data_IF_347115927069
#
_entry.id   IF_347115927069
#
_cell.length_a   1.000
_cell.length_b   1.000
_cell.length_c   1.000
_cell.angle_alpha   90.00
_cell.angle_beta   90.00
_cell.angle_gamma   90.00
#
_symmetry.space_group_name_H-M   'P 1'
#
loop_
_entity.id
_entity.type
_entity.pdbx_description
1 polymer ?
#
# COMPACT_ATOMS: atom_id res chain seq x y z
N UNK A 1 -2.98 11.12 -26.72
CA UNK A 1 -2.38 10.35 -25.45
C UNK A 1 -2.68 10.80 -25.02
N UNK A 2 -3.44 9.43 -23.79
CA UNK A 2 -3.75 10.35 -22.35
C UNK A 2 -2.47 9.79 -21.54
N UNK A 3 -1.88 11.22 -21.38
CA UNK A 3 -1.00 11.23 -20.52
C UNK A 3 -1.97 11.22 -18.78
N UNK A 4 -1.42 9.80 -18.28
CA UNK A 4 -2.08 9.45 -17.34
C UNK A 4 -1.04 10.30 -16.22
N UNK A 5 -2.36 11.16 -15.30
CA UNK A 5 -1.70 11.78 -14.50
C UNK A 5 -1.08 10.78 -13.66
N UNK A 6 0.31 11.15 -13.27
CA UNK A 6 1.49 9.79 -12.36
C UNK A 6 0.98 10.90 -10.84
N UNK A 7 0.38 11.45 -10.76
CA UNK A 7 0.36 11.79 -9.35
C UNK A 7 -1.68 11.34 -9.08
N UNK A 8 -2.09 11.23 -10.16
CA UNK A 8 -3.78 10.81 -9.88
C UNK A 8 -3.37 8.95 -9.61
N UNK A 9 -2.03 8.49 -10.33
CA UNK A 9 -1.71 7.06 -10.08
C UNK A 9 -1.35 6.92 -8.83
N UNK A 10 -0.54 7.94 -7.98
CA UNK A 10 -0.30 7.43 -6.76
C UNK A 10 -1.21 7.95 -6.25
N UNK A 11 -2.63 8.43 -6.00
CA UNK A 11 -3.53 8.54 -5.13
C UNK A 11 -4.79 7.29 -5.36
N UNK A 12 -4.87 6.46 -6.25
CA UNK A 12 -5.18 5.67 -6.37
C UNK A 12 -4.73 4.30 -5.02
N UNK A 13 -3.09 4.42 -5.35
CA UNK A 13 -2.14 3.63 -4.31
C UNK A 13 -2.71 4.15 -2.54
N UNK A 14 -2.70 5.20 -2.21
CA UNK A 14 -2.96 5.76 -1.00
C UNK A 14 -4.70 5.51 -0.83
N UNK A 15 -5.46 5.80 -1.55
CA UNK A 15 -6.69 5.03 -1.24
C UNK A 15 -7.08 3.56 -1.20
N UNK A 16 -6.34 2.69 -1.95
CA UNK A 16 -5.87 1.20 -1.63
C UNK A 16 -5.44 0.90 -0.78
N UNK A 17 -4.32 1.95 0.30
CA UNK A 17 -3.99 1.45 1.64
C UNK A 17 -4.54 2.34 2.51
N UNK A 18 -5.50 2.96 2.59
CA UNK A 18 -6.26 3.75 3.23
C UNK A 18 -7.13 3.00 3.65
N UNK A 19 -7.92 1.90 3.08
CA UNK A 19 -8.67 0.85 3.27
C UNK A 19 -8.47 -0.54 3.73
N UNK A 20 -6.72 -0.46 4.19
CA UNK A 20 -6.26 -1.90 4.04
C UNK A 20 -7.00 -2.56 5.21
N UNK A 21 -6.72 -2.03 6.50
CA UNK A 21 -7.19 -2.65 7.81
C UNK A 21 -8.32 -1.84 8.56
N UNK A 22 -8.95 -2.61 9.25
CA UNK A 22 -10.55 -2.33 9.68
C UNK A 22 -9.74 -1.68 11.07
N UNK A 23 -9.65 -0.58 11.26
CA UNK A 23 -9.68 0.26 12.29
C UNK A 23 -11.03 1.36 12.56
N UNK A 24 -10.94 1.99 13.73
CA UNK A 24 -11.91 2.58 14.40
C UNK A 24 -11.79 4.00 14.22
N UNK A 25 -10.82 4.46 13.89
CA UNK A 25 -11.06 5.96 13.24
C UNK A 25 -10.49 5.66 11.76
N UNK A 26 -10.51 6.48 11.07
CA UNK A 26 -9.81 6.84 9.70
C UNK A 26 -8.66 6.53 9.39
N UNK A 27 -8.43 5.78 8.48
CA UNK A 27 -6.78 5.51 8.12
C UNK A 27 -6.22 6.93 7.90
N UNK A 28 -4.46 7.45 8.02
CA UNK A 28 -4.45 8.19 7.75
C UNK A 28 -2.94 7.79 6.85
N UNK A 29 -2.96 8.24 5.00
CA UNK A 29 -2.06 8.15 4.70
C UNK A 29 -1.42 9.18 4.22
N UNK A 30 -0.15 9.79 3.78
CA UNK A 30 0.56 10.41 3.40
C UNK A 30 1.77 9.88 2.22
N UNK A 31 2.42 10.60 1.50
CA UNK A 31 3.53 10.43 0.60
C UNK A 31 4.15 11.32 0.78
N UNK A 32 5.73 10.92 0.49
CA UNK A 32 6.89 11.83 0.37
C UNK A 32 7.49 11.43 -0.74
N UNK A 33 8.00 12.18 -1.28
CA UNK A 33 8.77 12.21 -2.91
C UNK A 33 10.32 12.44 -2.50
N UNK A 34 11.38 11.96 -1.99
CA UNK A 34 12.74 12.17 -2.38
C UNK A 34 13.71 12.04 -3.31
N UNK A 35 13.85 12.26 -4.02
CA UNK A 35 14.84 12.14 -5.45
C UNK A 35 13.88 11.28 -5.87
N UNK A 36 15.00 9.79 -6.22
CA UNK A 36 14.20 8.43 -6.52
C UNK A 36 12.95 7.85 -5.37
N UNK A 37 13.57 7.92 -4.49
CA UNK A 37 13.12 7.17 -3.40
C UNK A 37 11.15 7.95 -3.27
N UNK A 38 10.41 7.05 -3.14
CA UNK A 38 8.95 7.35 -2.97
C UNK A 38 8.40 6.80 -1.60
N UNK A 39 8.11 7.39 -0.78
CA UNK A 39 8.04 7.00 1.18
C UNK A 39 6.19 7.17 1.19
N UNK A 40 5.69 6.06 1.72
CA UNK A 40 3.98 6.29 1.92
C UNK A 40 4.03 5.30 3.67
N UNK A 41 3.75 6.84 4.23
CA UNK A 41 3.26 6.32 5.57
C UNK A 41 1.76 6.54 5.68
N UNK A 42 1.45 5.16 6.22
CA UNK A 42 0.12 4.53 6.52
C UNK A 42 -0.10 4.46 8.03
N UNK A 43 -0.88 5.43 8.50
CA UNK A 43 -1.06 4.87 9.94
C UNK A 43 -2.12 4.87 10.91
N UNK A 44 -2.68 3.97 11.25
CA UNK A 44 -4.37 3.33 11.75
C UNK A 44 -4.67 2.73 13.10
N UNK A 45 -5.27 3.14 13.26
CA UNK A 45 -5.60 2.71 15.15
C UNK A 45 -5.83 1.30 15.05
N UNK A 46 -5.45 0.59 16.23
CA UNK A 46 -5.87 -0.62 16.77
C UNK A 46 -6.36 -1.29 17.89
N UNK A 47 -6.33 0.33 18.72
CA UNK A 47 -6.92 -0.12 19.95
C UNK A 47 -7.74 1.14 20.40
N UNK A 48 -8.83 1.75 20.27
CA UNK A 48 -9.64 3.01 20.32
C UNK A 48 -10.14 3.10 22.09
N UNK A 49 -9.54 4.09 22.74
CA UNK A 49 -10.58 3.95 24.39
C UNK A 49 -11.31 5.79 23.92
N UNK A 50 -12.12 5.73 24.95
CA UNK A 50 -13.01 6.94 25.41
C UNK A 50 -11.92 7.88 25.17
N UNK A 51 -10.57 8.54 25.55
CA UNK A 51 -9.65 9.37 25.73
C UNK A 51 -9.02 8.82 24.51
N UNK A 52 -8.72 9.68 23.11
CA UNK A 52 -8.15 9.46 21.79
C UNK A 52 -6.44 9.45 22.41
N UNK A 53 -5.98 10.29 23.51
CA UNK A 53 -4.53 10.32 23.77
C UNK A 53 -4.16 8.87 24.02
N UNK A 54 -5.19 7.71 24.62
CA UNK A 54 -4.84 6.12 24.69
C UNK A 54 -4.99 5.42 23.81
N UNK A 55 -5.19 6.02 22.53
CA UNK A 55 -5.02 4.72 21.54
C UNK A 55 -4.18 4.53 21.14
N UNK A 56 -4.28 2.97 20.64
CA UNK A 56 -3.00 2.45 20.32
C UNK A 56 -3.06 2.31 18.40
N UNK A 57 -1.55 2.95 18.01
CA UNK A 57 -1.26 2.83 16.63
C UNK A 57 -0.68 2.23 15.89
N UNK A 58 -1.25 1.54 14.71
CA UNK A 58 0.33 0.98 14.10
C UNK A 58 0.49 1.85 12.67
N UNK A 59 1.58 1.83 12.88
CA UNK A 59 2.34 2.50 11.59
C UNK A 59 3.36 2.03 10.29
N UNK A 60 3.11 2.06 9.37
CA UNK A 60 3.95 1.19 8.21
C UNK A 60 4.48 2.39 7.32
N UNK A 61 5.49 2.15 7.38
CA UNK A 61 6.25 2.95 6.49
C UNK A 61 6.68 2.05 4.89
N UNK A 62 6.42 2.59 3.86
CA UNK A 62 6.70 1.61 2.65
C UNK A 62 7.12 2.22 1.41
N UNK A 63 8.32 2.01 1.44
CA UNK A 63 9.40 2.45 0.12
C UNK A 63 9.31 1.71 -1.39
N UNK A 64 9.12 2.51 -2.00
CA UNK A 64 9.09 2.23 -3.20
C UNK A 64 10.29 3.17 -4.30
N UNK A 65 10.48 2.35 -5.61
CA UNK A 65 11.18 3.79 -6.20
C UNK A 65 10.23 4.75 -7.55
N UNK A 66 11.11 5.84 -8.15
CA UNK A 66 9.95 6.05 -8.55
C UNK A 66 9.66 5.70 -10.15
N UNK A 67 10.72 5.14 -10.58
CA UNK A 67 10.80 4.17 -11.79
C UNK A 67 9.47 2.68 -11.77
N UNK A 68 9.76 2.50 -10.46
CA UNK A 68 8.32 1.47 -10.32
C UNK A 68 7.17 2.10 -10.17
N UNK A 69 6.86 2.86 -9.94
CA UNK A 69 5.74 3.84 -9.89
C UNK A 69 5.12 4.33 -11.33
N UNK A 70 6.23 4.88 -12.07
CA UNK A 70 6.31 4.96 -13.39
C UNK A 70 6.14 3.84 -13.76
N UNK A 71 6.64 3.02 -14.08
CA UNK A 71 5.70 1.60 -14.57
C UNK A 71 4.88 1.57 -14.43
N UNK A 72 4.53 1.41 -12.87
CA UNK A 72 2.54 0.81 -12.72
C UNK A 72 1.91 2.10 -13.06
N UNK A 73 2.10 3.58 -13.18
CA UNK A 73 1.51 4.25 -13.87
C UNK A 73 1.07 4.06 -15.73
N UNK A 74 1.67 3.30 -16.15
CA UNK A 74 1.60 2.98 -17.56
C UNK A 74 0.78 1.63 -18.11
N UNK A 75 0.84 1.24 -16.64
CA UNK A 75 -0.35 0.00 -16.84
C UNK A 75 -1.45 0.16 -17.20
N UNK A 76 -2.35 -0.68 -17.87
CA UNK A 76 -3.79 -0.91 -17.96
C UNK A 76 -4.57 -1.47 -16.50
N UNK A 77 -5.83 -0.56 -16.35
CA UNK A 77 -6.45 -0.51 -14.76
C UNK A 77 -6.40 -2.09 -14.45
N UNK A 78 -6.70 -3.32 -15.18
CA UNK A 78 -6.20 -4.61 -14.78
C UNK A 78 -5.38 -4.80 -13.96
N UNK A 79 -3.96 -4.53 -14.68
CA UNK A 79 -2.72 -4.67 -13.97
C UNK A 79 -2.08 -3.84 -12.75
N UNK A 80 -2.75 -2.37 -12.86
CA UNK A 80 -2.83 -1.64 -11.79
C UNK A 80 -3.50 -2.28 -10.61
N UNK A 81 -5.04 -2.45 -10.57
CA UNK A 81 -5.58 -3.22 -9.42
C UNK A 81 -4.51 -4.70 -8.83
N UNK A 82 -3.90 -5.47 -10.06
CA UNK A 82 -3.37 -6.95 -9.45
C UNK A 82 -2.01 -6.09 -8.77
N UNK A 83 -1.27 -5.40 -9.12
CA UNK A 83 -0.27 -4.29 -8.27
C UNK A 83 -0.14 -3.89 -7.21
N UNK A 84 -2.09 -2.97 -6.86
CA UNK A 84 -2.36 -2.77 -5.80
C UNK A 84 -2.73 -3.70 -4.68
N UNK A 85 -3.21 -4.90 -5.00
CA UNK A 85 -3.63 -6.28 -4.27
C UNK A 85 -2.46 -6.56 -3.57
N UNK A 86 -1.14 -7.07 -4.49
CA UNK A 86 0.12 -7.33 -4.03
C UNK A 86 0.83 -6.46 -3.07
N UNK A 87 0.56 -5.03 -2.95
CA UNK A 87 1.10 -4.45 -2.22
C UNK A 87 0.49 -4.13 -0.95
N UNK A 88 -0.85 -4.29 -1.09
CA UNK A 88 -1.69 -4.56 0.21
C UNK A 88 -1.81 -6.05 1.20
N UNK A 89 -1.24 -7.06 0.45
CA UNK A 89 -0.78 -8.33 0.29
C UNK A 89 0.67 -8.12 1.35
N UNK A 90 1.30 -7.79 0.48
CA UNK A 90 2.71 -7.43 1.58
C UNK A 90 3.00 -6.74 2.53
N UNK A 91 2.34 -5.86 2.58
CA UNK A 91 1.89 -4.98 3.94
C UNK A 91 1.45 -5.46 4.82
N UNK A 92 -0.08 -6.52 5.14
CA UNK A 92 -0.61 -7.03 5.62
C UNK A 92 0.27 -8.19 6.04
N UNK A 93 1.09 -8.94 5.00
CA UNK A 93 1.98 -9.94 5.65
C UNK A 93 2.98 -9.38 6.75
N UNK A 94 3.59 -8.15 6.70
CA UNK A 94 4.67 -7.74 6.86
C UNK A 94 4.33 -7.31 8.59
N UNK A 95 2.66 -6.54 8.57
CA UNK A 95 2.28 -6.49 9.71
C UNK A 95 2.21 -7.62 10.80
N UNK A 96 1.31 -8.63 9.73
CA UNK A 96 1.07 -10.09 11.13
C UNK A 96 2.11 -10.77 11.41
N UNK A 97 3.82 -10.57 10.55
CA UNK A 97 5.25 -11.13 11.20
C UNK A 97 5.18 -9.64 12.20
N UNK A 98 5.31 -8.56 12.06
CA UNK A 98 5.68 -7.94 13.24
C UNK A 98 4.78 -7.89 14.60
N UNK A 99 3.03 -8.19 14.32
CA UNK A 99 2.51 -7.63 15.56
C UNK A 99 2.88 -8.98 17.04
N UNK A 100 2.93 -8.34 18.10
CA UNK A 100 2.85 -9.20 19.20
C UNK A 100 1.78 -10.14 19.33
N UNK A 101 1.53 -11.42 19.29
CA UNK A 101 0.88 -12.32 18.91
C UNK A 101 0.29 -12.24 21.00
N UNK A 102 1.25 -11.78 21.75
CA UNK A 102 0.69 -11.43 23.06
C UNK A 102 0.05 -9.90 23.28
N UNK A 103 -0.22 -9.15 22.59
CA UNK A 103 -0.75 -7.90 22.33
C UNK A 103 -1.57 -7.20 21.05
N UNK A 104 -2.34 -8.16 20.69
CA UNK A 104 -3.00 -7.59 19.53
C UNK A 104 -3.28 -6.71 19.29
N UNK A 105 -3.60 -5.84 20.33
CA UNK A 105 -3.75 -4.35 20.25
C UNK A 105 -3.14 -3.45 20.62
N UNK A 106 -1.34 -3.51 20.80
CA UNK A 106 -0.51 -3.24 21.04
C UNK A 106 -0.09 -2.21 19.69
N UNK A 107 0.25 -0.22 20.41
CA UNK A 107 0.87 0.36 19.01
C UNK A 107 1.99 -0.47 18.46
N UNK A 108 2.02 -0.20 16.98
CA UNK A 108 3.42 -1.18 16.14
C UNK A 108 3.98 -0.28 15.75
N UNK A 109 5.03 -0.26 14.76
CA UNK A 109 5.80 0.35 13.69
C UNK A 109 6.65 -0.61 12.69
N UNK A 110 5.92 -0.67 11.18
CA UNK A 110 7.14 -1.12 10.45
C UNK A 110 7.45 -0.43 9.30
N UNK A 111 8.76 -0.94 8.52
CA UNK A 111 9.01 -1.29 7.24
C UNK A 111 8.74 -2.22 6.38
N UNK A 112 8.27 -1.45 4.80
CA UNK A 112 7.86 -2.68 4.29
C UNK A 112 8.58 -1.65 2.59
N UNK A 113 9.55 -2.59 1.47
CA UNK A 113 10.20 -2.46 0.60
C UNK A 113 9.41 -3.29 -0.88
N UNK A 114 8.89 -2.48 -1.59
CA UNK A 114 8.10 -3.05 -2.30
C UNK A 114 9.26 -3.43 -3.39
N UNK A 115 9.44 -4.54 -3.75
CA UNK A 115 10.67 -5.34 -4.36
C UNK A 115 9.79 -5.28 -6.02
N UNK A 116 10.79 -5.86 -7.01
CA UNK A 116 10.25 -5.45 -8.41
C UNK A 116 9.32 -6.16 -8.70
N UNK A 117 9.35 -7.32 -8.13
CA UNK A 117 8.30 -8.15 -8.65
C UNK A 117 6.79 -8.20 -8.04
N UNK A 118 6.49 -7.35 -6.92
CA UNK A 118 5.38 -6.68 -6.80
C UNK A 118 4.76 -5.80 -7.86
N UNK A 119 5.77 -5.36 -8.80
CA UNK A 119 5.59 -4.52 -10.09
C UNK A 119 5.38 -5.27 -11.40
N UNK A 120 5.67 -6.81 -11.46
CA UNK A 120 5.46 -7.31 -12.74
C UNK A 120 4.02 -7.82 -12.79
N UNK A 121 3.57 -7.21 -13.74
CA UNK A 121 2.30 -7.91 -14.00
C UNK A 121 3.22 -8.55 -15.41
N UNK A 122 3.11 -9.68 -15.53
CA UNK A 122 3.10 -10.31 -16.72
C UNK A 122 1.92 -9.63 -17.89
N UNK A 123 1.84 -9.58 -18.77
CA UNK A 123 0.90 -9.21 -19.95
C UNK A 123 0.43 -10.61 -20.09
N UNK A 124 -0.89 -10.37 -19.28
CA UNK A 124 -1.84 -11.76 -19.45
C UNK A 124 -2.33 -11.48 -20.98
N UNK A 125 -1.40 -12.04 -22.00
CA UNK A 125 -1.94 -11.86 -23.27
C UNK A 125 -2.43 -13.54 -23.05
N UNK A 126 -3.37 -13.72 -22.00
CA UNK A 126 -4.27 -15.15 -22.52
C UNK A 126 -5.76 -14.32 -22.93
N UNK A 127 -5.74 -14.04 -24.43
CA UNK A 127 -7.04 -14.30 -24.87
C UNK A 127 -6.98 -15.82 -25.56
N UNK A 128 -7.56 -17.14 -24.71
CA UNK A 128 -8.27 -18.36 -25.95
C UNK A 128 -8.81 -18.01 -27.15
N UNK A 129 -8.09 -17.90 -28.15
CA UNK A 129 -8.79 -18.15 -29.66
C UNK A 129 -9.83 -18.69 -29.44
N UNK A 130 -11.26 -18.55 -29.67
CA UNK A 130 -12.66 -19.46 -29.28
C UNK A 130 -12.13 -19.75 -31.03
N UNK A 131 -11.53 -20.94 -31.58
CA UNK A 131 -11.93 -21.55 -32.90
C UNK A 131 -13.37 -21.95 -32.86
#
# INVERSE_FOLDING_TARGET
MKTFDFAQRLEEIQIALAHLFDSPKTSTVSLLEEGDAIIVHLSWVVDSHRDSTLDARCAATIHATRVQLERYAGLGTAQRRTIQQRIRQRVRARFEACRDPAQPGGACTFDVVLDEAIFDAESDAYFPSIE
#
